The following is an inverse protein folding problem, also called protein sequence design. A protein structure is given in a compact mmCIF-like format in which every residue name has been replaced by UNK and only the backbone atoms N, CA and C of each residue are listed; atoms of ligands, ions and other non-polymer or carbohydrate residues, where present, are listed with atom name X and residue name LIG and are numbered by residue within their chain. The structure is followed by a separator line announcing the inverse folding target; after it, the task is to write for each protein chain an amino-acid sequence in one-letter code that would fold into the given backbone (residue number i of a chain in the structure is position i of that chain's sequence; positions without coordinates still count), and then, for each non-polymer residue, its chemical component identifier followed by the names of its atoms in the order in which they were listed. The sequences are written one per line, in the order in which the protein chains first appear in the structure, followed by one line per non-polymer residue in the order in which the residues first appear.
data_IF_556030078624
#
_entry.id   IF_556030078624
#
_cell.length_a   1.000
_cell.length_b   1.000
_cell.length_c   1.000
_cell.angle_alpha   90.00
_cell.angle_beta   90.00
_cell.angle_gamma   90.00
#
_symmetry.space_group_name_H-M   'P 1'
#
loop_
_entity.id
_entity.type
_entity.pdbx_description
1 polymer ?
#
# COMPACT_ATOMS: atom_id res chain seq x y z
N UNK A 1 2.52 0.51 8.51
CA UNK A 1 3.02 -0.93 8.65
C UNK A 1 3.72 -1.06 7.12
N UNK A 2 5.05 -0.66 7.00
CA UNK A 2 5.73 -0.54 5.95
C UNK A 2 6.96 -1.02 6.43
N UNK A 3 7.46 -2.51 5.04
CA UNK A 3 8.68 -3.19 5.04
C UNK A 3 8.22 -4.93 5.40
N UNK A 4 7.40 -5.66 5.94
CA UNK A 4 7.14 -6.65 6.08
C UNK A 4 7.18 -7.50 4.32
N UNK A 5 6.78 -7.14 3.75
CA UNK A 5 6.53 -7.92 2.26
C UNK A 5 7.52 -8.26 1.37
N UNK A 6 8.48 -7.40 1.41
CA UNK A 6 9.93 -7.63 0.61
C UNK A 6 10.75 -8.94 0.45
N UNK A 7 10.30 -9.79 1.49
CA UNK A 7 11.34 -11.26 1.16
C UNK A 7 10.24 -12.00 0.52
N UNK A 8 8.33 -11.81 0.62
CA UNK A 8 7.34 -12.84 -0.05
C UNK A 8 7.87 -12.48 -1.42
N UNK A 9 7.98 -11.12 -2.21
CA UNK A 9 7.41 -10.92 -3.64
C UNK A 9 8.91 -11.36 -3.86
N UNK A 10 10.36 -11.41 -3.03
CA UNK A 10 11.78 -11.72 -4.28
C UNK A 10 11.84 -13.48 -4.02
N UNK A 11 10.92 -14.07 -3.48
CA UNK A 11 11.13 -15.77 -3.88
C UNK A 11 11.05 -16.14 -5.19
N UNK A 12 11.75 -17.02 -5.78
CA UNK A 12 12.21 -17.53 -6.94
C UNK A 12 12.47 -16.37 -7.97
N UNK A 13 11.98 -16.60 -8.81
CA UNK A 13 11.69 -15.50 -10.14
C UNK A 13 11.29 -14.07 -9.91
N UNK A 14 10.70 -13.97 -8.81
CA UNK A 14 9.92 -13.15 -8.02
C UNK A 14 8.74 -12.44 -8.98
N UNK A 15 7.64 -11.59 -8.99
CA UNK A 15 6.60 -11.00 -9.67
C UNK A 15 6.84 -9.25 -9.47
N UNK A 16 6.90 -8.82 -10.60
CA UNK A 16 7.61 -7.39 -10.35
C UNK A 16 5.77 -7.19 -9.29
N UNK A 17 6.44 -6.57 -7.65
CA UNK A 17 5.46 -6.27 -6.97
C UNK A 17 5.71 -5.29 -6.06
N UNK A 18 4.29 -4.63 -5.32
CA UNK A 18 4.85 -3.32 -4.41
C UNK A 18 3.91 -3.60 -3.85
N UNK A 19 4.13 -2.66 -2.55
CA UNK A 19 3.22 -2.16 -1.30
C UNK A 19 3.00 -0.70 -1.43
N UNK A 20 1.69 -0.34 -1.45
CA UNK A 20 0.86 1.06 -1.54
C UNK A 20 0.41 1.02 0.04
N UNK A 21 0.58 1.98 0.94
CA UNK A 21 -0.23 1.74 2.31
C UNK A 21 -0.71 3.34 2.88
N UNK A 22 -1.74 3.85 3.42
CA UNK A 22 -2.57 4.51 3.71
C UNK A 22 -2.03 4.93 5.72
N UNK A 23 -1.46 6.03 5.87
CA UNK A 23 -1.62 5.80 7.65
C UNK A 23 -2.38 5.80 7.94
N UNK A 24 -2.62 4.97 8.79
CA UNK A 24 -3.46 4.52 9.72
C UNK A 24 -3.35 4.96 11.07
N UNK A 25 -4.36 5.35 12.38
CA UNK A 25 -4.12 5.45 13.76
C UNK A 25 -5.39 4.38 14.22
N UNK A 26 -4.45 3.57 15.25
CA UNK A 26 -5.64 2.39 15.81
C UNK A 26 -5.87 1.22 15.36
N UNK A 27 -4.87 0.91 14.32
CA UNK A 27 -4.66 -0.37 13.79
C UNK A 27 -4.73 -1.69 14.77
N UNK A 28 -6.18 -2.31 13.71
CA UNK A 28 -6.12 -3.61 14.68
C UNK A 28 -7.09 -3.25 15.72
N UNK A 29 -8.12 -2.43 15.55
CA UNK A 29 -8.96 -1.65 16.48
C UNK A 29 -10.58 -1.53 15.39
N UNK A 30 -11.17 -2.07 16.22
CA UNK A 30 -12.97 -2.57 15.28
C UNK A 30 -13.14 -0.49 14.60
N UNK A 31 -12.58 0.52 15.08
CA UNK A 31 -12.39 1.81 14.42
C UNK A 31 -11.32 2.36 14.18
N UNK A 32 -10.47 2.14 13.23
CA UNK A 32 -9.51 2.72 12.82
C UNK A 32 -9.70 4.45 12.18
N UNK A 33 -8.69 5.24 12.13
CA UNK A 33 -9.05 6.12 11.74
C UNK A 33 -7.86 6.55 10.56
N UNK A 34 -8.28 7.19 9.44
CA UNK A 34 -6.85 8.01 7.99
C UNK A 34 -7.45 9.01 7.92
N UNK A 35 -6.43 9.62 7.38
CA UNK A 35 -6.58 11.11 6.70
C UNK A 35 -7.45 11.23 5.40
N UNK A 36 -8.58 11.48 4.99
CA UNK A 36 -8.96 11.73 3.72
C UNK A 36 -8.30 12.12 2.74
N UNK A 37 -7.45 13.34 2.82
CA UNK A 37 -6.72 13.57 1.52
C UNK A 37 -5.42 12.43 1.11
N UNK A 38 -4.96 11.26 2.73
CA UNK A 38 -3.93 10.51 2.32
C UNK A 38 -4.67 9.48 1.42
N UNK A 39 -5.68 9.04 1.50
CA UNK A 39 -7.14 8.37 0.88
C UNK A 39 -6.69 8.64 -0.56
N UNK A 40 -7.17 9.95 -0.84
CA UNK A 40 -7.45 10.38 -2.30
C UNK A 40 -6.05 10.19 -3.33
N UNK A 41 -4.91 10.47 -2.50
CA UNK A 41 -3.06 10.92 -3.36
C UNK A 41 -3.17 9.39 -3.68
N UNK A 42 -3.33 8.01 -2.38
CA UNK A 42 -3.38 6.75 -2.44
C UNK A 42 -3.70 6.31 -3.88
N UNK A 43 -5.17 6.40 -3.58
CA UNK A 43 -6.22 6.14 -4.89
C UNK A 43 -5.02 6.85 -6.45
N UNK A 44 -4.99 8.00 -6.18
CA UNK A 44 -4.23 8.80 -7.57
C UNK A 44 -2.84 7.80 -8.00
N UNK A 45 -1.65 8.15 -7.25
CA UNK A 45 -0.87 6.85 -7.23
C UNK A 45 -0.99 5.61 -7.71
N UNK A 46 -1.91 5.09 -6.88
CA UNK A 46 -2.63 3.73 -7.83
C UNK A 46 -2.76 3.32 -9.37
N UNK A 47 -3.73 4.38 -9.24
CA UNK A 47 -4.01 4.82 -11.09
C UNK A 47 -3.18 4.90 -11.84
N UNK A 48 -2.44 5.50 -11.46
CA UNK A 48 -1.35 5.97 -12.30
C UNK A 48 -0.01 5.22 -12.16
N UNK A 49 0.06 4.15 -11.59
CA UNK A 49 0.61 3.06 -11.30
C UNK A 49 0.16 1.83 -12.74
N UNK A 50 -1.11 1.90 -12.43
CA UNK A 50 -1.60 0.71 -13.88
C UNK A 50 -1.59 1.61 -15.12
N UNK A 51 -1.78 2.80 -15.15
CA UNK A 51 -1.91 3.48 -16.59
C UNK A 51 0.13 3.43 -17.35
N UNK A 52 1.12 3.12 -16.57
CA UNK A 52 2.30 3.29 -16.78
C UNK A 52 2.84 1.35 -16.68
N UNK A 53 2.30 0.62 -16.48
CA UNK A 53 2.22 -0.84 -16.81
C UNK A 53 1.62 -0.83 -18.38
#
# INVERSE_FOLDING_TARGET
MVGMGRNMQIVRAGVPSGCLSIPCRYIHTPSEMVDEGDVERAVRVMVEAVKLA
#
